data_IF_741819973089
#
_entry.id   IF_741819973089
#
_cell.length_a   1.000
_cell.length_b   1.000
_cell.length_c   1.000
_cell.angle_alpha   90.00
_cell.angle_beta   90.00
_cell.angle_gamma   90.00
#
_symmetry.space_group_name_H-M   'P 1'
#
loop_
_entity.id
_entity.type
_entity.pdbx_description
1 polymer ?
#
# COMPACT_ATOMS: atom_id res chain seq x y z
N UNK A 1 38.01 -28.11 18.25
CA UNK A 1 37.44 -27.71 16.68
C UNK A 1 36.05 -26.52 17.25
N UNK A 2 36.79 -25.33 17.16
CA UNK A 2 36.03 -24.04 17.50
C UNK A 2 34.84 -23.77 16.32
N UNK A 3 33.72 -24.08 16.51
CA UNK A 3 32.63 -23.53 15.18
C UNK A 3 32.65 -22.01 15.58
N UNK A 4 32.95 -21.34 14.51
CA UNK A 4 32.30 -20.04 14.40
C UNK A 4 30.77 -19.76 13.57
N UNK A 5 30.04 -19.44 14.15
CA UNK A 5 28.58 -19.18 13.65
C UNK A 5 28.73 -17.95 12.56
N UNK A 6 28.23 -18.70 11.32
CA UNK A 6 28.12 -17.50 10.29
C UNK A 6 27.02 -16.84 10.36
N UNK A 7 27.72 -15.38 10.12
CA UNK A 7 26.67 -14.26 10.31
C UNK A 7 26.18 -13.74 9.14
N UNK A 8 24.84 -14.29 9.04
CA UNK A 8 23.35 -13.96 7.84
C UNK A 8 22.82 -12.39 8.42
N UNK A 9 23.81 -11.58 7.20
CA UNK A 9 23.54 -10.34 7.47
C UNK A 9 21.91 -10.08 6.80
N UNK A 10 21.06 -10.45 7.43
CA UNK A 10 19.51 -9.46 7.70
C UNK A 10 19.55 -8.40 7.51
N UNK A 11 19.61 -8.08 6.12
CA UNK A 11 19.51 -6.88 5.27
C UNK A 11 18.19 -6.37 5.83
N UNK A 12 17.54 -5.87 7.17
CA UNK A 12 16.45 -5.35 7.42
C UNK A 12 16.16 -4.04 6.49
N UNK A 13 15.76 -3.52 5.54
CA UNK A 13 15.11 -2.63 4.80
C UNK A 13 14.47 -1.63 5.67
N UNK A 14 15.21 -0.37 6.25
CA UNK A 14 14.24 0.28 7.02
C UNK A 14 14.16 1.05 5.90
N UNK A 15 12.57 1.00 5.82
CA UNK A 15 12.16 2.04 4.47
C UNK A 15 12.19 3.67 5.73
N UNK A 16 12.66 4.17 5.39
CA UNK A 16 12.67 5.70 5.38
C UNK A 16 11.63 6.24 4.81
N UNK A 17 10.46 5.79 5.69
CA UNK A 17 9.33 6.66 5.29
C UNK A 17 9.76 8.09 6.13
N UNK A 18 10.21 8.72 4.56
CA UNK A 18 10.47 10.51 5.30
C UNK A 18 8.80 10.49 5.07
N UNK A 19 8.67 11.00 6.85
CA UNK A 19 7.18 11.35 7.54
C UNK A 19 7.29 12.65 6.49
N UNK A 20 6.94 12.83 5.89
CA UNK A 20 5.89 13.65 4.62
C UNK A 20 5.26 14.65 5.41
N UNK A 21 5.88 15.61 5.99
CA UNK A 21 4.97 16.96 6.83
C UNK A 21 3.62 16.73 6.11
N UNK A 22 2.80 16.70 6.95
CA UNK A 22 1.12 16.84 6.08
C UNK A 22 1.17 18.01 6.32
N UNK A 23 0.98 18.69 4.74
CA UNK A 23 0.81 20.15 5.08
C UNK A 23 -1.06 20.22 4.98
N UNK A 24 -1.11 20.49 5.82
CA UNK A 24 -2.32 21.09 6.02
C UNK A 24 -3.50 21.59 5.07
N UNK A 25 -4.01 20.33 4.14
CA UNK A 25 -4.33 20.83 3.34
C UNK A 25 -5.87 21.25 3.07
N UNK A 26 -6.41 20.81 4.33
CA UNK A 26 -7.46 20.84 4.61
C UNK A 26 -8.06 21.19 5.46
N UNK A 27 -9.80 21.45 5.28
CA UNK A 27 -10.58 22.42 6.68
C UNK A 27 -10.42 21.25 7.86
N UNK A 28 -10.43 21.68 9.13
CA UNK A 28 -10.78 20.48 9.96
C UNK A 28 -11.74 20.53 10.16
N UNK A 29 -12.58 20.24 10.99
CA UNK A 29 -13.58 20.19 11.71
C UNK A 29 -14.95 20.22 10.01
N UNK A 30 -13.97 18.97 9.43
CA UNK A 30 -15.01 18.86 7.93
C UNK A 30 -15.28 17.40 7.64
N UNK A 31 -16.17 17.05 7.48
CA UNK A 31 -16.74 15.53 7.01
C UNK A 31 -16.77 14.80 8.72
N UNK A 32 -17.44 13.63 8.75
CA UNK A 32 -17.72 12.96 9.56
C UNK A 32 -16.67 12.66 10.57
N UNK A 33 -16.27 12.88 11.81
CA UNK A 33 -15.31 12.51 12.91
C UNK A 33 -14.83 10.67 12.77
N UNK A 34 -13.36 10.42 13.19
CA UNK A 34 -13.51 9.28 13.58
C UNK A 34 -13.97 8.05 14.29
N UNK A 35 -14.60 7.26 13.90
CA UNK A 35 -15.38 5.95 14.94
C UNK A 35 -14.58 5.27 15.48
N UNK A 36 -15.33 3.83 15.87
CA UNK A 36 -14.77 2.82 16.81
C UNK A 36 -14.03 1.77 15.61
N UNK A 37 -13.76 1.89 14.04
CA UNK A 37 -13.51 1.10 13.44
C UNK A 37 -12.41 1.93 12.44
N UNK A 38 -12.41 3.28 12.04
CA UNK A 38 -11.95 4.62 11.47
C UNK A 38 -11.20 5.35 11.93
N UNK A 39 -9.74 5.23 12.33
CA UNK A 39 -9.03 6.30 13.20
C UNK A 39 -9.25 7.81 12.23
N UNK A 40 -9.11 8.05 11.11
CA UNK A 40 -9.15 9.27 10.33
C UNK A 40 -10.57 9.81 10.28
N UNK A 41 -10.73 11.06 10.47
CA UNK A 41 -12.17 11.95 9.95
C UNK A 41 -11.71 11.75 8.48
N UNK A 42 -13.16 12.10 7.84
CA UNK A 42 -13.13 11.96 6.46
C UNK A 42 -12.50 13.27 5.89
N UNK A 43 -11.82 13.61 5.14
CA UNK A 43 -11.15 14.31 4.00
C UNK A 43 -10.37 15.39 5.31
N UNK A 44 -9.32 14.23 6.44
CA UNK A 44 -8.93 14.87 7.49
C UNK A 44 -7.44 15.66 6.87
N UNK A 45 -7.16 17.02 6.83
CA UNK A 45 -5.34 17.41 6.32
C UNK A 45 -4.54 16.90 6.99
N UNK A 46 -4.63 16.40 8.56
CA UNK A 46 -3.81 15.69 8.80
C UNK A 46 -3.43 14.21 8.68
N UNK A 47 -4.11 13.32 7.88
CA UNK A 47 -3.95 12.39 7.31
C UNK A 47 -2.12 12.63 5.99
N UNK A 48 -1.88 11.35 6.25
CA UNK A 48 -0.75 11.35 5.75
C UNK A 48 -0.85 11.23 4.08
N UNK A 49 -0.05 12.32 3.22
CA UNK A 49 -0.32 12.37 1.40
C UNK A 49 0.21 10.89 0.49
N UNK A 50 -0.44 10.22 0.31
CA UNK A 50 0.54 9.19 -0.92
C UNK A 50 1.70 10.05 -1.04
N UNK A 51 2.37 9.18 -0.89
CA UNK A 51 4.25 9.47 -1.72
C UNK A 51 3.88 9.89 -3.12
N UNK A 52 4.87 10.83 -3.51
CA UNK A 52 4.66 10.64 -5.34
C UNK A 52 6.06 10.29 -5.82
N UNK A 53 5.67 9.47 -6.40
CA UNK A 53 6.38 8.53 -7.84
C UNK A 53 5.91 8.76 -9.20
N UNK A 54 7.15 8.71 -10.05
CA UNK A 54 7.30 8.49 -11.40
C UNK A 54 6.93 7.99 -11.88
N UNK A 55 5.28 7.46 -12.80
CA UNK A 55 4.84 6.17 -13.24
C UNK A 55 5.87 5.74 -13.73
N UNK A 56 6.07 4.42 -14.50
CA UNK A 56 6.77 3.77 -15.23
C UNK A 56 6.12 4.14 -17.00
N UNK A 57 6.56 2.94 -18.01
CA UNK A 57 6.16 3.38 -19.44
C UNK A 57 5.57 2.13 -20.28
N UNK A 58 4.85 2.31 -20.66
CA UNK A 58 4.50 1.01 -21.47
C UNK A 58 5.95 0.45 -22.28
N UNK A 59 5.76 -0.69 -22.55
CA UNK A 59 6.83 -1.39 -22.98
C UNK A 59 6.28 -1.93 -24.74
N UNK A 60 7.25 -1.60 -25.39
CA UNK A 60 6.74 -2.41 -27.05
C UNK A 60 7.19 -3.69 -27.30
N UNK A 61 7.35 -4.44 -28.60
CA UNK A 61 8.26 -5.41 -28.91
C UNK A 61 9.40 -5.17 -28.51
N UNK A 62 9.84 -4.63 -29.18
CA UNK A 62 11.91 -4.05 -29.43
C UNK A 62 11.87 -3.23 -28.14
N UNK A 63 10.90 -2.56 -27.29
CA UNK A 63 12.13 -1.70 -26.62
C UNK A 63 11.21 -2.13 -25.04
N UNK A 64 11.97 -2.38 -23.85
CA UNK A 64 11.09 -2.25 -22.78
C UNK A 64 10.92 -1.37 -22.19
N UNK A 65 9.63 -0.78 -21.46
CA UNK A 65 9.22 0.47 -20.98
C UNK A 65 10.44 0.86 -19.28
N UNK A 66 10.17 1.83 -18.68
CA UNK A 66 10.61 2.53 -17.76
C UNK A 66 10.03 1.88 -16.44
N UNK A 67 10.84 0.95 -15.76
CA UNK A 67 9.77 0.72 -13.77
C UNK A 67 8.96 2.21 -13.10
N UNK A 68 8.58 2.11 -12.79
CA UNK A 68 8.08 2.86 -11.51
C UNK A 68 9.56 3.73 -10.92
N UNK A 69 9.58 4.88 -10.31
CA UNK A 69 10.47 5.34 -9.51
C UNK A 69 10.80 4.62 -8.63
N UNK A 70 10.08 3.99 -7.46
CA UNK A 70 9.80 3.24 -6.38
C UNK A 70 9.93 1.59 -6.29
N UNK A 71 9.99 1.17 -7.94
CA UNK A 71 10.32 -0.40 -7.88
C UNK A 71 11.79 -0.44 -7.80
N UNK A 72 12.02 -1.58 -7.37
CA UNK A 72 13.03 -2.58 -7.05
C UNK A 72 13.32 -2.97 -8.83
N UNK A 73 14.27 -3.12 -9.68
CA UNK A 73 14.39 -3.42 -10.62
C UNK A 73 15.49 -4.75 -10.64
N UNK A 74 15.05 -5.79 -10.54
CA UNK A 74 15.67 -7.13 -10.69
C UNK A 74 16.10 -7.36 -12.30
N UNK A 75 16.26 -6.96 -13.25
CA UNK A 75 16.67 -7.22 -14.53
C UNK A 75 16.47 -6.29 -15.14
N UNK A 76 17.42 -5.81 -15.51
CA UNK A 76 16.65 -4.59 -17.27
C UNK A 76 17.69 -4.59 -18.44
N UNK A 77 18.33 -5.87 -18.47
CA UNK A 77 18.54 -6.42 -19.75
C UNK A 77 20.32 -6.30 -19.23
N UNK A 78 21.18 -6.20 -18.89
CA UNK A 78 22.20 -6.13 -18.68
C UNK A 78 23.07 -6.80 -18.05
N UNK A 79 22.87 -7.45 -16.78
CA UNK A 79 23.43 -8.88 -16.31
C UNK A 79 22.84 -9.70 -15.03
N UNK A 80 23.06 -10.94 -14.67
CA UNK A 80 22.48 -11.84 -13.79
C UNK A 80 23.30 -11.46 -12.12
N UNK A 81 23.69 -10.24 -11.96
CA UNK A 81 24.39 -9.87 -10.56
C UNK A 81 22.97 -10.30 -9.29
N UNK A 82 21.99 -9.76 -9.59
CA UNK A 82 20.83 -9.71 -8.50
C UNK A 82 20.19 -11.41 -8.57
N UNK A 83 20.92 -12.14 -9.40
CA UNK A 83 20.17 -13.75 -9.80
C UNK A 83 21.07 -15.21 -9.76
N UNK A 84 20.81 -16.19 -9.04
CA UNK A 84 22.08 -17.23 -8.54
C UNK A 84 21.01 -18.67 -9.04
N UNK A 85 22.11 -19.37 -9.22
CA UNK A 85 20.87 -20.49 -8.99
C UNK A 85 20.22 -21.25 -8.22
N UNK A 86 18.76 -21.79 -7.90
CA UNK A 86 18.19 -22.01 -7.31
C UNK A 86 18.74 -23.73 -6.40
N UNK A 87 19.77 -23.48 -6.07
CA UNK A 87 20.52 -24.52 -5.21
C UNK A 87 21.15 -24.33 -3.55
N UNK A 88 21.17 -24.96 -3.35
CA UNK A 88 21.72 -24.32 -1.91
C UNK A 88 23.03 -24.14 -1.59
N UNK A 89 23.81 -23.98 -2.46
CA UNK A 89 25.38 -23.31 -3.09
C UNK A 89 25.60 -22.25 -3.06
N UNK A 90 24.28 -21.40 -3.83
CA UNK A 90 24.14 -20.10 -3.65
C UNK A 90 25.29 -19.75 -5.09
N UNK A 91 25.37 -20.82 -6.34
CA UNK A 91 26.08 -20.54 -6.86
C UNK A 91 25.49 -19.61 -8.72
N UNK A 92 26.81 -19.70 -9.35
CA UNK A 92 26.16 -18.14 -10.17
C UNK A 92 25.22 -19.18 -11.06
N UNK A 93 24.36 -18.54 -11.63
CA UNK A 93 23.38 -18.92 -12.76
C UNK A 93 24.01 -19.33 -14.02
N UNK A 94 23.26 -20.46 -14.77
CA UNK A 94 23.91 -20.45 -15.83
C UNK A 94 23.28 -19.89 -17.05
N UNK A 95 21.90 -19.43 -16.90
CA UNK A 95 21.46 -18.68 -17.51
C UNK A 95 22.38 -17.53 -18.43
N UNK A 96 22.28 -17.24 -19.63
CA UNK A 96 22.58 -16.46 -19.99
C UNK A 96 22.04 -14.48 -20.42
N UNK A 97 22.81 -13.66 -20.86
CA UNK A 97 22.02 -12.49 -21.08
C UNK A 97 22.27 -12.46 -22.59
N UNK A 98 21.36 -12.48 -23.27
CA UNK A 98 21.54 -11.87 -25.11
C UNK A 98 20.20 -11.14 -25.47
N UNK A 99 20.51 -10.37 -26.36
CA UNK A 99 20.01 -9.17 -26.62
C UNK A 99 18.53 -8.49 -25.90
N UNK A 100 19.39 -8.18 -24.73
CA UNK A 100 18.54 -7.32 -23.49
C UNK A 100 17.48 -8.32 -22.59
N UNK A 101 17.62 -9.84 -22.87
CA UNK A 101 17.17 -10.45 -22.16
C UNK A 101 17.83 -11.66 -21.31
N UNK A 102 16.98 -12.16 -20.12
CA UNK A 102 17.61 -13.25 -19.62
C UNK A 102 17.26 -14.57 -20.45
N UNK A 103 17.91 -15.35 -21.01
CA UNK A 103 17.25 -16.74 -21.52
C UNK A 103 17.80 -17.91 -20.57
N UNK A 104 16.95 -18.88 -20.42
CA UNK A 104 16.88 -20.25 -20.15
C UNK A 104 18.07 -20.86 -21.21
N UNK A 105 19.00 -21.45 -20.09
CA UNK A 105 19.61 -23.09 -20.90
C UNK A 105 19.03 -24.00 -20.42
N UNK A 106 18.94 -24.61 -21.47
CA UNK A 106 18.22 -26.08 -21.12
C UNK A 106 18.87 -26.96 -20.44
N UNK A 107 18.38 -27.32 -19.37
CA UNK A 107 19.13 -28.22 -17.78
C UNK A 107 20.24 -27.67 -17.29
N UNK A 108 20.24 -26.27 -17.57
CA UNK A 108 21.05 -25.42 -16.09
C UNK A 108 20.48 -25.41 -15.22
N UNK A 109 18.82 -25.74 -14.79
CA UNK A 109 18.48 -25.74 -13.61
C UNK A 109 17.87 -24.22 -13.19
N UNK A 110 17.11 -24.06 -12.79
CA UNK A 110 15.81 -23.01 -12.25
C UNK A 110 16.92 -21.66 -11.66
N UNK A 111 16.29 -20.92 -12.05
CA UNK A 111 16.88 -19.46 -10.90
C UNK A 111 16.28 -18.95 -10.38
N UNK A 112 16.96 -18.08 -9.03
CA UNK A 112 16.26 -17.25 -8.29
C UNK A 112 17.02 -15.93 -7.86
N UNK A 113 16.32 -15.23 -7.53
CA UNK A 113 16.70 -13.91 -6.79
C UNK A 113 17.52 -14.33 -5.32
N UNK A 114 18.91 -13.28 -5.39
CA UNK A 114 18.81 -13.23 -4.21
C UNK A 114 18.16 -12.75 -2.79
N UNK A 115 17.86 -11.68 -3.11
CA UNK A 115 16.86 -11.23 -2.40
C UNK A 115 15.61 -11.45 -2.60
N UNK A 116 15.03 -11.34 -1.40
CA UNK A 116 13.87 -11.92 -0.80
C UNK A 116 12.53 -11.07 -0.63
N UNK A 117 11.31 -11.49 -1.11
CA UNK A 117 9.97 -10.80 -0.84
C UNK A 117 8.50 -11.42 -0.25
N UNK A 118 7.73 -10.90 -0.05
CA UNK A 118 6.39 -10.95 0.48
C UNK A 118 5.49 -10.65 -0.18
N UNK A 119 4.71 -9.95 -0.31
CA UNK A 119 3.50 -9.06 -0.65
C UNK A 119 4.06 -8.02 -1.93
N UNK A 120 3.84 -8.26 -2.78
CA UNK A 120 4.16 -7.68 -4.45
C UNK A 120 3.79 -7.35 -5.57
N UNK A 121 3.77 -6.17 -5.89
CA UNK A 121 3.33 -5.95 -7.16
C UNK A 121 4.38 -6.85 -8.16
N UNK A 122 4.83 -7.40 -9.30
CA UNK A 122 5.59 -7.74 -10.12
C UNK A 122 5.01 -7.16 -10.95
N UNK A 123 6.22 -6.94 -12.46
CA UNK A 123 6.13 -6.87 -13.62
C UNK A 123 7.17 -7.63 -14.32
N UNK A 124 6.96 -8.66 -15.18
CA UNK A 124 8.02 -9.21 -15.79
C UNK A 124 7.70 -9.46 -17.65
N UNK A 125 8.14 -9.01 -18.35
CA UNK A 125 8.26 -9.82 -19.26
C UNK A 125 8.71 -11.05 -20.01
N UNK A 126 7.75 -11.85 -20.72
CA UNK A 126 8.58 -13.14 -21.32
C UNK A 126 8.17 -13.70 -22.79
N UNK A 127 9.23 -14.32 -23.49
CA UNK A 127 8.90 -14.96 -24.76
C UNK A 127 9.02 -16.53 -24.57
N UNK A 128 8.37 -17.05 -25.03
CA UNK A 128 8.72 -18.58 -25.59
C UNK A 128 9.88 -18.21 -27.31
N UNK A 129 10.26 -19.46 -27.12
CA UNK A 129 11.15 -19.31 -28.70
C UNK A 129 9.92 -19.16 -29.91
N UNK A 130 10.54 -18.69 -30.50
CA UNK A 130 10.17 -18.21 -32.05
C UNK A 130 9.80 -19.45 -33.14
N UNK A 131 10.66 -20.12 -32.54
CA UNK A 131 10.93 -21.63 -33.52
C UNK A 131 9.82 -22.22 -32.58
N UNK A 132 8.78 -23.00 -33.35
CA UNK A 132 7.69 -23.93 -32.17
C UNK A 132 8.43 -25.29 -32.11
N UNK A 133 8.78 -25.47 -30.86
CA UNK A 133 9.51 -27.52 -30.89
C UNK A 133 8.45 -27.67 -30.01
N UNK A 134 7.85 -29.14 -30.00
CA UNK A 134 7.28 -29.94 -29.07
C UNK A 134 5.68 -29.56 -29.15
N UNK A 135 4.68 -29.77 -28.21
CA UNK A 135 3.14 -29.88 -28.46
C UNK A 135 2.83 -29.61 -26.43
N UNK A 136 1.57 -29.68 -26.29
CA UNK A 136 1.07 -29.35 -24.71
C UNK A 136 2.38 -29.16 -23.45
N UNK A 137 2.46 -29.51 -22.56
CA UNK A 137 3.38 -28.75 -21.72
C UNK A 137 5.16 -28.84 -22.33
N UNK A 138 5.20 -29.58 -23.31
CA UNK A 138 6.09 -29.83 -23.93
C UNK A 138 6.50 -28.78 -24.76
N UNK A 139 5.85 -27.43 -24.88
CA UNK A 139 6.05 -26.46 -25.90
C UNK A 139 6.29 -25.04 -24.85
N UNK A 140 7.58 -24.52 -25.29
CA UNK A 140 7.74 -22.93 -24.52
C UNK A 140 7.64 -23.14 -23.36
N UNK A 141 7.91 -23.54 -22.30
CA UNK A 141 7.19 -24.11 -20.82
C UNK A 141 8.33 -23.42 -20.18
N UNK A 142 7.86 -22.59 -19.17
CA UNK A 142 9.13 -22.34 -17.82
C UNK A 142 7.65 -21.65 -16.62
N UNK A 143 8.31 -21.48 -15.30
CA UNK A 143 7.39 -20.60 -14.30
C UNK A 143 7.64 -19.52 -14.15
N UNK A 144 6.93 -18.49 -13.31
CA UNK A 144 7.09 -17.97 -12.26
C UNK A 144 6.67 -18.09 -11.04
N UNK A 145 7.62 -18.17 -10.01
CA UNK A 145 7.60 -18.43 -8.44
C UNK A 145 7.56 -17.70 -7.93
N UNK A 146 6.43 -17.28 -7.14
CA UNK A 146 6.04 -16.23 -6.23
C UNK A 146 6.64 -16.55 -4.97
N UNK A 147 7.19 -15.93 -4.27
CA UNK A 147 8.37 -16.65 -3.13
C UNK A 147 9.17 -17.92 -3.44
N UNK A 148 9.51 -18.72 -4.31
CA UNK A 148 9.66 -19.51 -4.97
C UNK A 148 9.11 -20.80 -4.40
N UNK A 149 7.59 -20.68 -4.59
CA UNK A 149 6.14 -21.67 -3.60
C UNK A 149 5.75 -21.61 -4.78
N UNK A 150 4.54 -20.64 -5.40
CA UNK A 150 3.59 -20.47 -6.19
C UNK A 150 3.64 -20.16 -7.75
N UNK A 151 3.67 -21.08 -8.46
CA UNK A 151 3.99 -20.90 -9.59
C UNK A 151 2.63 -19.97 -10.62
N UNK A 152 3.09 -18.99 -11.21
CA UNK A 152 2.08 -18.74 -12.20
C UNK A 152 2.96 -18.82 -13.50
N UNK A 153 2.51 -19.87 -14.95
CA UNK A 153 2.80 -20.81 -15.66
C UNK A 153 2.75 -19.75 -16.58
N UNK A 154 4.16 -20.29 -16.93
CA UNK A 154 4.85 -20.06 -18.36
C UNK A 154 4.68 -20.92 -19.25
N UNK A 155 4.23 -20.51 -20.72
CA UNK A 155 3.48 -21.53 -21.32
C UNK A 155 3.43 -21.41 -22.97
N UNK A 156 4.08 -21.51 -23.95
CA UNK A 156 3.45 -21.38 -25.29
C UNK A 156 2.39 -22.17 -25.62
N UNK A 157 0.91 -21.71 -24.99
CA UNK A 157 -0.33 -22.15 -25.86
C UNK A 157 -0.85 -21.53 -26.49
N UNK A 158 -0.22 -20.78 -27.53
CA UNK A 158 -0.82 -20.11 -28.48
C UNK A 158 -0.99 -21.42 -29.26
N UNK A 159 -2.38 -21.54 -29.67
CA UNK A 159 -2.70 -23.01 -30.69
C UNK A 159 -2.13 -23.97 -30.40
N UNK A 160 -2.15 -24.72 -29.13
CA UNK A 160 -1.58 -25.37 -28.61
C UNK A 160 -2.46 -25.65 -26.98
N UNK A 161 -3.24 -26.93 -27.32
CA UNK A 161 -4.33 -27.12 -26.46
C UNK A 161 -3.36 -28.46 -24.72
N UNK A 162 -3.92 -27.99 -24.00
CA UNK A 162 -3.29 -28.57 -22.95
C UNK A 162 -4.64 -28.51 -21.78
N UNK A 163 -4.03 -28.94 -20.57
CA UNK A 163 -4.82 -28.97 -19.23
C UNK A 163 -5.19 -27.13 -18.96
N UNK A 164 -6.13 -26.70 -18.61
CA UNK A 164 -5.89 -25.70 -18.58
C UNK A 164 -5.47 -24.75 -17.46
N UNK A 165 -5.63 -25.27 -16.46
CA UNK A 165 -4.98 -25.08 -14.99
C UNK A 165 -3.19 -25.41 -15.12
N UNK A 166 -2.69 -25.55 -16.12
CA UNK A 166 -1.77 -25.50 -17.11
C UNK A 166 -1.10 -24.70 -17.89
N UNK A 167 -1.82 -23.64 -18.59
CA UNK A 167 -1.73 -22.40 -19.27
C UNK A 167 -1.02 -21.45 -18.82
N UNK A 168 -0.82 -20.90 -20.01
CA UNK A 168 -0.13 -19.49 -19.42
C UNK A 168 -0.69 -18.74 -18.88
N UNK A 169 -0.39 -17.66 -17.33
CA UNK A 169 -1.29 -17.20 -17.06
C UNK A 169 -2.03 -18.39 -15.38
N UNK A 170 -1.85 -19.38 -15.56
CA UNK A 170 -2.87 -20.04 -14.44
C UNK A 170 -2.28 -19.57 -13.42
N UNK A 171 -2.69 -20.14 -11.85
CA UNK A 171 -2.18 -20.15 -11.17
C UNK A 171 -1.98 -21.44 -10.78
N UNK A 172 -0.90 -22.40 -11.14
CA UNK A 172 -0.56 -23.88 -11.95
C UNK A 172 -0.93 -24.91 -10.48
N UNK A 173 -2.33 -25.28 -11.45
CA UNK A 173 -2.57 -26.54 -10.30
C UNK A 173 -3.97 -26.36 -9.51
N UNK A 174 -3.79 -24.94 -9.34
CA UNK A 174 -5.47 -24.40 -8.29
C UNK A 174 -6.05 -23.75 -9.43
N UNK A 175 -5.78 -23.00 -10.37
CA UNK A 175 -7.26 -22.42 -10.92
C UNK A 175 -6.81 -21.65 -12.41
N UNK A 176 -7.28 -22.28 -13.29
CA UNK A 176 -6.89 -22.16 -14.68
C UNK A 176 -7.43 -20.19 -14.63
N UNK A 177 -6.28 -20.19 -16.64
CA UNK A 177 -6.66 -18.55 -16.60
C UNK A 177 -8.24 -18.30 -16.90
N UNK A 178 -8.87 -17.06 -16.81
CA UNK A 178 -10.29 -17.09 -17.15
C UNK A 178 -10.32 -16.53 -18.95
N UNK A 179 -9.49 -16.42 -19.61
CA UNK A 179 -9.11 -16.21 -20.85
C UNK A 179 -7.75 -16.28 -21.69
N UNK A 180 -7.65 -17.00 -22.88
CA UNK A 180 -6.29 -16.88 -23.19
C UNK A 180 -5.87 -15.77 -23.92
N UNK A 181 -5.21 -15.03 -23.40
CA UNK A 181 -4.37 -13.44 -23.77
C UNK A 181 -3.05 -13.31 -24.53
N UNK A 182 -2.36 -15.02 -24.86
CA UNK A 182 -1.51 -14.73 -25.89
C UNK A 182 -1.31 -14.15 -27.03
N UNK A 183 0.21 -13.68 -27.18
CA UNK A 183 0.29 -13.11 -28.37
C UNK A 183 1.17 -14.57 -28.98
N UNK A 184 1.26 -14.76 -30.25
CA UNK A 184 2.15 -15.68 -30.78
C UNK A 184 3.58 -16.22 -30.08
N UNK A 185 3.84 -17.26 -30.43
CA UNK A 185 5.61 -17.41 -29.90
C UNK A 185 6.12 -16.21 -30.34
N UNK A 186 7.44 -15.92 -29.95
CA UNK A 186 8.44 -15.07 -30.16
C UNK A 186 8.35 -13.43 -29.95
N UNK A 187 7.16 -13.10 -29.48
CA UNK A 187 6.51 -11.99 -29.38
C UNK A 187 6.89 -11.95 -27.44
N UNK A 188 7.02 -11.26 -27.29
CA UNK A 188 7.26 -10.75 -25.88
C UNK A 188 5.75 -10.62 -25.12
N UNK A 189 5.17 -11.30 -24.08
CA UNK A 189 3.88 -11.63 -23.17
C UNK A 189 4.38 -10.21 -21.70
N UNK A 190 3.72 -9.79 -21.10
CA UNK A 190 3.89 -9.21 -20.35
C UNK A 190 3.09 -9.55 -19.33
N UNK A 191 3.36 -9.82 -18.18
CA UNK A 191 2.54 -9.87 -16.80
C UNK A 191 2.37 -9.31 -16.04
N UNK A 192 1.69 -8.69 -15.29
CA UNK A 192 1.24 -7.46 -14.19
C UNK A 192 0.81 -8.36 -12.99
N UNK A 193 1.93 -8.72 -11.90
CA UNK A 193 0.88 -9.83 -11.25
C UNK A 193 0.65 -9.34 -9.69
N UNK A 194 -0.64 -9.05 -8.70
CA UNK A 194 -0.78 -8.61 -7.60
C UNK A 194 -0.78 -9.54 -6.87
N UNK A 195 0.54 -10.09 -5.70
CA UNK A 195 0.68 -10.70 -5.14
C UNK A 195 0.48 -10.49 -3.65
N UNK A 196 -0.61 -10.92 -2.78
CA UNK A 196 -0.98 -11.03 -1.11
C UNK A 196 -0.13 -12.60 -0.74
N UNK A 197 0.21 -12.47 0.00
CA UNK A 197 0.78 -13.85 0.41
C UNK A 197 -0.03 -14.35 1.61
N UNK A 198 -0.43 -15.68 1.63
CA UNK A 198 -1.07 -16.18 3.26
C UNK A 198 -0.60 -15.86 4.46
N UNK A 199 -1.59 -15.50 5.47
CA UNK A 199 -0.54 -14.99 6.63
C UNK A 199 -1.94 -16.10 7.94
N UNK A 200 -0.91 -16.65 8.14
CA UNK A 200 -1.44 -17.77 9.34
C UNK A 200 -0.66 -16.94 10.86
N UNK A 201 -1.69 -16.97 11.61
CA UNK A 201 -1.48 -17.56 13.52
C UNK A 201 -1.74 -18.45 13.77
N UNK A 202 -1.10 -18.79 15.01
CA UNK A 202 -0.99 -20.26 15.52
C UNK A 202 -2.35 -21.36 14.83
N UNK A 203 -1.73 -21.51 12.83
CA UNK A 203 -2.24 -22.46 12.62
C UNK A 203 -3.83 -22.43 11.77
N UNK A 204 -4.10 -20.86 12.32
CA UNK A 204 -5.59 -20.53 11.60
C UNK A 204 -5.09 -19.80 10.50
N UNK A 205 -5.88 -19.08 8.96
CA UNK A 205 -5.49 -18.18 8.64
C UNK A 205 -6.42 -17.24 8.91
N UNK A 206 -5.27 -16.01 8.91
CA UNK A 206 -5.84 -14.58 9.17
C UNK A 206 -6.07 -14.17 7.70
N UNK A 207 -5.50 -14.21 6.67
CA UNK A 207 -5.70 -13.92 5.26
C UNK A 207 -5.61 -15.12 4.38
N UNK A 208 -6.21 -15.85 3.62
CA UNK A 208 -5.82 -16.83 2.85
C UNK A 208 -4.91 -16.60 1.73
N UNK A 209 -4.92 -15.32 1.49
CA UNK A 209 -3.51 -14.90 0.39
C UNK A 209 -4.62 -15.04 -0.85
N UNK A 210 -3.63 -14.21 -1.78
CA UNK A 210 -4.63 -13.74 -3.40
C UNK A 210 -3.27 -13.87 -4.60
N UNK A 211 -3.79 -14.07 -5.58
CA UNK A 211 -3.01 -13.83 -6.70
C UNK A 211 -3.84 -12.89 -7.84
N UNK A 212 -3.79 -11.64 -8.03
CA UNK A 212 -3.76 -11.11 -9.44
C UNK A 212 -3.43 -11.07 -10.50
N UNK A 213 -3.52 -11.50 -12.05
CA UNK A 213 -2.76 -11.72 -12.73
C UNK A 213 -3.16 -10.98 -13.80
N UNK A 214 -2.78 -10.03 -14.53
CA UNK A 214 -3.38 -9.00 -15.99
C UNK A 214 -1.91 -9.68 -16.84
N UNK A 215 -2.78 -10.41 -17.55
CA UNK A 215 -1.84 -11.09 -18.90
C UNK A 215 -1.74 -9.98 -20.36
N UNK A 216 -0.66 -9.56 -20.88
CA UNK A 216 -0.81 -8.20 -22.01
C UNK A 216 -2.04 -7.29 -21.92
N UNK A 217 -2.27 -7.30 -20.65
CA UNK A 217 -3.29 -6.18 -20.37
C UNK A 217 -4.57 -6.57 -20.25
N UNK A 218 -4.82 -7.48 -20.21
CA UNK A 218 -5.97 -8.95 -20.01
C UNK A 218 -5.97 -9.30 -18.96
N UNK A 219 -7.08 -9.31 -17.85
CA UNK A 219 -7.20 -10.02 -16.20
C UNK A 219 -7.51 -11.49 -17.29
N UNK A 220 -6.73 -12.13 -16.24
CA UNK A 220 -6.51 -13.63 -16.49
C UNK A 220 -7.25 -14.46 -15.20
N UNK A 221 -6.12 -13.92 -13.64
CA UNK A 221 -6.60 -14.29 -13.00
C UNK A 221 -7.38 -12.81 -11.88
N UNK A 222 -8.46 -13.23 -11.17
CA UNK A 222 -9.18 -11.63 -10.96
C UNK A 222 -8.90 -12.03 -8.95
N UNK A 223 -7.83 -11.72 -8.44
CA UNK A 223 -8.65 -12.25 -6.71
C UNK A 223 -8.13 -13.45 -6.38
N UNK A 224 -7.93 -14.46 -6.95
CA UNK A 224 -7.32 -15.53 -7.08
C UNK A 224 -7.54 -16.08 -5.37
N UNK A 225 -8.23 -16.56 -4.88
CA UNK A 225 -7.70 -17.56 -3.55
C UNK A 225 -6.55 -18.56 -3.71
N UNK A 226 -5.71 -17.96 -2.62
CA UNK A 226 -4.65 -19.27 -2.87
C UNK A 226 -4.80 -21.02 -2.13
N UNK A 227 -4.87 -21.83 -2.84
CA UNK A 227 -5.08 -22.51 -1.50
C UNK A 227 -3.59 -23.27 -1.35
N UNK A 228 -2.61 -23.00 -1.28
CA UNK A 228 -1.15 -23.27 -1.09
C UNK A 228 -0.23 -22.50 -2.41
N UNK A 229 0.62 -23.87 -3.01
CA UNK A 229 2.12 -23.43 -3.66
C UNK A 229 1.13 -23.91 -4.99
N UNK A 230 0.17 -24.77 -5.31
CA UNK A 230 -0.03 -25.18 -6.26
C UNK A 230 0.96 -26.82 -6.86
N UNK A 231 0.66 -27.44 -7.69
CA UNK A 231 1.31 -28.28 -7.97
C UNK A 231 0.84 -29.65 -9.04
N UNK A 232 1.90 -30.23 -9.50
CA UNK A 232 1.67 -31.05 -11.15
C UNK A 232 1.19 -32.52 -10.23
N UNK A 233 0.36 -32.50 -10.52
CA UNK A 233 -0.92 -33.79 -10.46
C UNK A 233 -1.50 -34.17 -9.03
N UNK A 234 -1.47 -33.02 -8.38
CA UNK A 234 -1.18 -33.07 -7.11
C UNK A 234 -2.36 -31.91 -6.21
N UNK A 235 -3.04 -31.84 -5.53
CA UNK A 235 -3.90 -30.57 -5.03
C UNK A 235 -3.02 -30.25 -3.87
N UNK A 236 -2.60 -28.61 -4.03
CA UNK A 236 -2.22 -28.19 -2.76
C UNK A 236 -2.57 -28.36 -1.55
N UNK A 237 -2.06 -28.04 -0.54
CA UNK A 237 -2.45 -28.04 1.01
C UNK A 237 -2.58 -26.39 1.18
N UNK A 238 -3.50 -26.37 1.69
CA UNK A 238 -3.80 -25.17 2.50
C UNK A 238 -2.66 -24.57 3.35
N UNK A 239 -1.86 -23.71 4.32
CA UNK A 239 -0.81 -23.92 4.91
C UNK A 239 -0.13 -22.29 4.79
N UNK A 240 0.36 -22.29 6.24
CA UNK A 240 1.28 -20.83 6.30
C UNK A 240 2.33 -20.99 5.12
N UNK A 241 2.16 -19.79 4.11
CA UNK A 241 3.71 -19.64 3.53
C UNK A 241 4.89 -18.17 3.90
N UNK A 242 6.13 -18.97 4.09
CA UNK A 242 6.96 -18.03 4.68
C UNK A 242 6.72 -15.96 5.14
N UNK A 243 7.52 -15.71 5.54
CA UNK A 243 6.38 -13.87 5.50
C UNK A 243 7.62 -13.40 4.26
N UNK A 244 8.87 -14.28 3.77
CA UNK A 244 9.26 -13.40 2.36
C UNK A 244 10.22 -15.06 1.90
N UNK A 245 10.56 -14.72 0.83
CA UNK A 245 10.61 -15.76 -0.52
C UNK A 245 11.28 -14.78 -2.07
N UNK A 246 12.38 -16.49 -2.34
CA UNK A 246 12.52 -15.19 -3.77
C UNK A 246 12.00 -15.19 -5.00
N UNK A 247 12.07 -14.58 -5.78
CA UNK A 247 11.24 -14.64 -7.59
C UNK A 247 12.06 -16.08 -7.54
N UNK A 248 11.56 -16.66 -8.49
CA UNK A 248 11.86 -18.04 -9.22
C UNK A 248 11.92 -18.00 -10.49
N UNK A 249 12.59 -18.21 -11.69
CA UNK A 249 12.08 -18.79 -12.73
C UNK A 249 12.84 -20.78 -13.42
N UNK A 250 11.40 -20.92 -13.88
CA UNK A 250 12.02 -22.11 -14.33
C UNK A 250 12.78 -22.47 -15.61
N UNK A 251 13.72 -23.68 -14.90
CA UNK A 251 14.00 -24.41 -16.44
C UNK A 251 13.65 -25.75 -16.73
N UNK A 252 12.61 -25.52 -17.58
CA UNK A 252 11.93 -26.66 -18.13
C UNK A 252 11.92 -27.45 -19.47
N UNK A 253 13.85 -27.02 -19.69
CA UNK A 253 14.29 -27.38 -21.08
C UNK A 253 13.76 -26.77 -22.67
N UNK A 254 13.31 -25.88 -22.34
CA UNK A 254 12.96 -24.83 -23.41
C UNK A 254 13.46 -23.27 -23.32
N UNK A 255 14.16 -22.98 -24.38
CA UNK A 255 15.11 -21.51 -24.22
C UNK A 255 14.14 -20.16 -23.77
N UNK A 256 13.40 -20.01 -23.12
CA UNK A 256 12.32 -19.07 -22.50
C UNK A 256 13.31 -17.95 -22.26
N UNK A 257 12.78 -16.68 -22.76
CA UNK A 257 13.67 -15.28 -22.45
C UNK A 257 12.42 -14.41 -21.77
N UNK A 258 13.36 -13.98 -20.67
CA UNK A 258 12.57 -13.14 -19.52
C UNK A 258 13.65 -11.18 -20.02
N UNK A 259 12.59 -10.41 -19.78
CA UNK A 259 13.45 -8.70 -20.04
C UNK A 259 12.19 -8.20 -18.98
N UNK A 260 12.89 -7.17 -18.57
CA UNK A 260 11.81 -6.06 -17.97
C UNK A 260 11.50 -6.78 -16.53
N UNK A 261 12.27 -6.92 -15.75
CA UNK A 261 11.70 -7.23 -14.29
C UNK A 261 11.87 -6.88 -13.46
N UNK A 262 11.09 -6.38 -13.02
CA UNK A 262 11.12 -5.35 -11.57
C UNK A 262 10.05 -5.41 -10.73
N UNK A 263 9.98 -5.22 -9.22
CA UNK A 263 8.81 -5.21 -8.48
C UNK A 263 8.53 -4.14 -7.03
N UNK A 264 7.43 -4.19 -7.05
CA UNK A 264 7.31 -2.87 -5.99
C UNK A 264 6.56 -3.45 -4.61
N UNK A 265 7.27 -3.57 -3.40
CA UNK A 265 7.20 -4.17 -2.25
C UNK A 265 5.45 -3.83 -2.02
N UNK A 266 4.50 -4.12 -1.40
CA UNK A 266 3.12 -3.80 -1.07
C UNK A 266 3.41 -3.23 0.33
N UNK A 267 2.01 -2.03 0.88
CA UNK A 267 1.65 -2.00 2.20
C UNK A 267 1.62 -3.50 2.69
N UNK A 268 1.74 -3.22 4.38
CA UNK A 268 1.60 -4.37 5.10
C UNK A 268 -0.52 -4.05 4.93
N UNK A 269 -0.73 -5.58 5.16
CA UNK A 269 -2.47 -5.71 5.52
C UNK A 269 -2.71 -5.59 6.71
N UNK A 270 -3.96 -4.95 6.70
CA UNK A 270 -4.13 -4.67 8.20
C UNK A 270 -3.84 -5.52 9.89
N UNK A 271 -4.10 -7.03 9.11
CA UNK A 271 -4.14 -8.29 10.15
C UNK A 271 -2.45 -8.30 10.00
N UNK A 272 -1.31 -7.81 9.70
CA UNK A 272 -0.31 -7.55 10.07
C UNK A 272 0.53 -6.06 10.35
N UNK A 273 -0.92 -5.46 11.40
CA UNK A 273 -0.47 -4.17 11.84
C UNK A 273 -0.94 -2.64 10.83
N UNK A 274 -1.15 -3.08 9.57
CA UNK A 274 -1.61 -1.39 8.82
C UNK A 274 -2.44 -1.20 9.73
N UNK A 275 -2.52 0.63 9.79
CA UNK A 275 -2.96 1.43 10.61
C UNK A 275 -4.12 2.25 9.87
N UNK A 276 -4.43 1.65 9.14
CA UNK A 276 -5.13 2.51 8.10
C UNK A 276 -6.40 1.84 7.54
N UNK A 277 -7.50 2.23 7.21
CA UNK A 277 -8.54 1.56 6.63
C UNK A 277 -9.52 1.04 7.83
N UNK A 278 -10.25 0.26 7.86
CA UNK A 278 -11.32 -0.85 8.56
C UNK A 278 -10.47 -1.44 9.56
N UNK A 279 -10.41 -1.16 11.18
CA UNK A 279 -9.44 -1.73 11.83
C UNK A 279 -10.41 -2.28 13.15
N UNK A 280 -9.82 -3.00 14.18
CA UNK A 280 -10.60 -3.54 14.87
C UNK A 280 -10.27 -1.92 15.86
N UNK A 281 -11.29 -1.99 17.01
CA UNK A 281 -11.96 -0.51 18.15
C UNK A 281 -10.34 -0.75 18.79
N UNK A 282 -9.87 -1.40 19.10
CA UNK A 282 -8.12 -1.57 19.87
C UNK A 282 -7.38 -0.92 19.25
N UNK A 283 -7.13 -1.20 18.16
CA UNK A 283 -6.39 -0.65 16.52
C UNK A 283 -6.57 0.62 16.71
N UNK A 284 -8.02 0.85 16.53
CA UNK A 284 -8.55 2.11 16.11
C UNK A 284 -7.64 3.39 17.47
N UNK A 285 -8.39 2.86 18.62
CA UNK A 285 -8.06 3.87 19.40
C UNK A 285 -6.75 4.01 20.11
N UNK A 286 -5.75 2.92 20.21
CA UNK A 286 -4.45 3.58 19.69
C UNK A 286 -4.00 4.05 19.09
N UNK A 287 -4.11 4.00 17.39
CA UNK A 287 -3.83 4.79 16.31
C UNK A 287 -4.48 6.88 16.76
N UNK A 288 -6.06 6.46 17.12
CA UNK A 288 -6.38 7.94 17.46
C UNK A 288 -5.67 8.40 18.44
N UNK A 289 -5.15 7.76 19.44
CA UNK A 289 -4.19 8.49 20.52
C UNK A 289 -2.55 8.88 20.01
N UNK A 290 -2.40 8.25 19.15
CA UNK A 290 -1.13 8.39 18.50
C UNK A 290 -1.41 9.86 17.79
N UNK A 291 -2.54 9.97 16.90
CA UNK A 291 -3.07 11.16 16.02
C UNK A 291 -2.86 12.16 16.98
N UNK A 292 -3.87 12.20 17.93
CA UNK A 292 -4.29 13.54 19.49
C UNK A 292 -3.16 13.66 19.49
N UNK A 293 -1.43 13.03 20.05
CA UNK A 293 -0.55 13.59 20.64
C UNK A 293 0.38 14.24 19.78
N UNK A 294 0.63 13.71 18.55
CA UNK A 294 0.95 14.32 17.26
C UNK A 294 0.47 16.12 17.05
N UNK A 295 -0.91 16.06 16.88
CA UNK A 295 -1.95 17.27 16.80
C UNK A 295 -1.26 18.39 18.32
N UNK A 296 -1.46 17.51 19.29
CA UNK A 296 -1.33 18.58 20.76
C UNK A 296 0.29 19.07 20.56
N UNK A 297 0.80 18.29 19.95
CA UNK A 297 2.54 18.39 19.75
C UNK A 297 2.82 19.24 18.65
N UNK A 298 2.14 19.73 17.58
CA UNK A 298 1.80 20.57 16.69
C UNK A 298 1.14 22.12 17.63
N UNK A 299 0.00 21.79 18.33
CA UNK A 299 -0.95 22.90 18.74
C UNK A 299 0.35 23.73 19.40
N UNK A 300 0.98 23.45 20.48
CA UNK A 300 2.54 23.71 21.56
C UNK A 300 3.63 24.97 20.58
N UNK A 301 3.12 24.50 19.42
CA UNK A 301 4.21 25.37 18.17
C UNK A 301 3.10 26.80 17.70
N UNK A 302 1.87 27.10 18.01
CA UNK A 302 0.82 28.17 17.84
C UNK A 302 0.86 28.78 19.09
N UNK A 303 1.23 28.44 20.11
CA UNK A 303 1.19 29.11 21.10
C UNK A 303 1.64 30.88 20.71
N UNK A 304 0.62 31.45 21.14
CA UNK A 304 0.96 33.10 20.99
C UNK A 304 -0.14 33.43 22.22
N UNK A 305 0.18 34.50 22.87
CA UNK A 305 -0.33 35.34 23.43
C UNK A 305 -0.95 36.11 23.29
N UNK A 306 -0.74 37.27 22.14
CA UNK A 306 -1.58 37.91 21.12
C UNK A 306 -2.35 37.63 20.47
N UNK A 307 -2.41 36.09 19.96
CA UNK A 307 -3.39 35.90 18.88
C UNK A 307 -3.41 34.05 19.90
N UNK A 308 -4.43 33.39 20.68
CA UNK A 308 -4.88 32.17 21.10
C UNK A 308 -5.57 31.44 20.16
N UNK A 309 -6.15 32.01 19.07
CA UNK A 309 -6.90 31.31 18.49
C UNK A 309 -6.58 30.36 17.46
N UNK A 310 -5.40 30.18 17.03
CA UNK A 310 -4.46 28.90 16.02
C UNK A 310 -4.26 27.49 17.22
N UNK A 311 -3.63 28.22 18.47
CA UNK A 311 -3.65 27.08 19.28
C UNK A 311 -4.94 26.39 20.11
N UNK A 312 -5.65 27.15 20.58
CA UNK A 312 -7.12 26.44 20.67
C UNK A 312 -7.98 26.04 19.82
N UNK A 313 -8.06 26.05 18.32
CA UNK A 313 -8.59 25.26 17.10
C UNK A 313 -7.70 24.46 16.87
N UNK A 314 -6.34 24.10 16.87
CA UNK A 314 -5.53 22.82 17.20
C UNK A 314 -5.70 21.60 18.64
N UNK A 315 -6.30 22.43 19.10
CA UNK A 315 -6.11 21.87 20.49
C UNK A 315 -7.87 21.19 20.13
N UNK A 316 -8.92 21.93 19.84
CA UNK A 316 -10.25 21.62 19.78
C UNK A 316 -9.53 19.88 19.18
N UNK A 317 -9.08 20.27 17.63
CA UNK A 317 -8.72 19.49 16.12
C UNK A 317 -8.21 17.97 16.94
N UNK A 318 -7.49 18.12 18.30
CA UNK A 318 -6.92 17.02 18.88
C UNK A 318 -7.30 16.05 20.11
N UNK A 319 -8.97 17.00 20.23
CA UNK A 319 -9.93 16.05 21.07
C UNK A 319 -10.68 15.62 19.97
N UNK A 320 -11.12 16.04 18.88
CA UNK A 320 -11.81 15.04 17.52
C UNK A 320 -11.24 13.72 17.66
N UNK A 321 -9.99 13.23 18.09
CA UNK A 321 -9.04 11.97 18.25
C UNK A 321 -9.49 11.66 19.43
N UNK A 322 -8.87 12.01 20.17
CA UNK A 322 -8.83 11.59 21.97
C UNK A 322 -9.46 12.67 22.51
N UNK A 323 -10.78 12.32 23.07
CA UNK A 323 -11.09 13.27 24.31
C UNK A 323 -10.51 13.11 25.68
N UNK A 324 -9.53 13.71 26.41
CA UNK A 324 -9.33 13.93 27.66
C UNK A 324 -9.63 15.07 28.67
N UNK A 325 -9.86 15.09 30.16
CA UNK A 325 -10.69 16.12 30.21
C UNK A 325 -9.90 17.27 30.96
N UNK A 326 -8.46 17.16 30.41
CA UNK A 326 -7.05 18.37 30.85
C UNK A 326 -7.15 19.17 29.44
N UNK A 327 -7.42 18.50 28.34
CA UNK A 327 -7.23 18.93 27.20
C UNK A 327 -8.80 19.90 26.86
N UNK A 328 -10.22 19.29 27.28
CA UNK A 328 -11.26 19.76 27.35
C UNK A 328 -11.20 21.04 28.27
N UNK A 329 -10.57 20.85 29.71
CA UNK A 329 -10.24 21.96 30.59
C UNK A 329 -9.52 23.28 29.91
N UNK A 330 -8.51 22.55 29.40
CA UNK A 330 -7.84 23.64 28.56
C UNK A 330 -8.27 24.63 27.55
N UNK A 331 -9.36 24.10 26.80
CA UNK A 331 -10.00 24.30 25.74
C UNK A 331 -11.28 25.52 26.06
N UNK A 332 -11.36 24.95 27.72
CA UNK A 332 -12.97 25.89 27.98
C UNK A 332 -11.77 27.15 28.44
N UNK A 333 -10.64 27.13 29.28
CA UNK A 333 -10.29 28.36 29.60
C UNK A 333 -10.13 29.30 28.87
N UNK A 334 -9.18 28.62 27.34
CA UNK A 334 -8.85 29.59 26.35
C UNK A 334 -10.04 30.27 25.24
N UNK A 335 -11.33 29.30 25.56
CA UNK A 335 -12.34 30.46 25.37
C UNK A 335 -12.91 31.53 25.95
N UNK A 336 -12.73 30.77 27.23
CA UNK A 336 -13.50 32.12 28.35
C UNK A 336 -12.81 33.18 28.21
N UNK A 337 -11.69 33.14 27.98
CA UNK A 337 -10.50 34.58 27.95
C UNK A 337 -10.48 34.97 26.46
N UNK A 338 -11.01 34.06 25.37
CA UNK A 338 -10.73 34.74 24.43
C UNK A 338 -12.67 35.54 24.56
N UNK A 339 -13.63 35.09 24.58
CA UNK A 339 -14.90 35.51 24.74
C UNK A 339 -14.94 36.80 25.44
N UNK A 340 -14.21 36.60 26.63
CA UNK A 340 -14.32 37.79 27.22
C UNK A 340 -13.60 38.99 26.94
N UNK A 341 -12.17 39.25 26.21
CA UNK A 341 -11.42 39.98 25.37
C UNK A 341 -12.25 40.50 24.08
N UNK A 342 -13.39 39.98 23.30
CA UNK A 342 -13.64 40.10 22.45
C UNK A 342 -15.18 41.34 23.11
N UNK A 343 -15.79 40.41 24.21
CA UNK A 343 -16.54 41.49 24.88
C UNK A 343 -16.06 42.82 24.94
N UNK A 344 -15.10 43.48 25.10
CA UNK A 344 -14.17 44.64 25.95
C UNK A 344 -13.89 44.96 24.25
N UNK A 345 -13.71 44.27 23.30
CA UNK A 345 -13.64 45.28 21.95
C UNK A 345 -14.43 46.27 21.78
N UNK A 346 -13.80 47.51 21.09
CA UNK A 346 -14.59 48.29 20.22
C UNK A 346 -15.63 47.58 18.91
N UNK A 347 -16.37 48.34 18.61
CA UNK A 347 -17.46 48.04 17.64
C UNK A 347 -16.70 47.62 15.75
N UNK A 348 -16.00 48.91 16.14
CA UNK A 348 -15.26 48.49 14.66
C UNK A 348 -13.89 47.25 14.50
N UNK A 349 -13.92 47.38 16.03
CA UNK A 349 -12.14 46.25 16.44
C UNK A 349 -13.04 45.03 16.02
N UNK A 350 -14.64 44.96 16.73
CA UNK A 350 -15.37 43.13 16.92
C UNK A 350 -15.69 43.41 15.01
N UNK A 351 -16.04 43.95 14.60
CA UNK A 351 -16.20 43.90 13.23
C UNK A 351 -14.79 43.20 12.45
N UNK A 352 -14.24 43.54 12.55
CA UNK A 352 -13.09 42.97 11.93
C UNK A 352 -12.96 40.87 12.28
N UNK A 353 -13.30 40.60 13.26
CA UNK A 353 -13.10 39.49 14.32
C UNK A 353 -14.55 38.32 13.22
N UNK A 354 -15.35 38.64 12.57
CA UNK A 354 -16.52 38.34 12.22
C UNK A 354 -16.57 36.91 11.63
N UNK A 355 -15.55 36.48 10.99
CA UNK A 355 -15.29 35.57 10.74
C UNK A 355 -14.70 34.28 11.28
N UNK A 356 -13.96 35.05 12.13
CA UNK A 356 -13.06 33.91 13.32
C UNK A 356 -13.85 33.86 14.12
N UNK A 357 -15.14 34.45 14.45
CA UNK A 357 -16.03 34.38 15.60
C UNK A 357 -17.60 33.45 14.76
N UNK A 358 -17.63 33.29 13.65
CA UNK A 358 -18.03 32.40 12.64
C UNK A 358 -17.85 31.10 12.72
N UNK A 359 -16.57 31.43 12.50
CA UNK A 359 -15.56 29.66 12.43
C UNK A 359 -15.31 29.15 13.74
N UNK A 360 -15.37 29.84 14.91
CA UNK A 360 -15.51 28.98 15.96
C UNK A 360 -16.85 28.53 16.42
N UNK A 361 -17.81 28.87 16.02
CA UNK A 361 -19.21 28.56 16.48
C UNK A 361 -19.09 27.33 15.50
N UNK A 362 -18.90 27.30 13.80
CA UNK A 362 -19.11 26.23 13.19
C UNK A 362 -18.41 24.92 13.63
N UNK A 363 -16.88 25.57 14.78
CA UNK A 363 -16.40 24.28 15.22
C UNK A 363 -16.79 24.07 16.71
N UNK A 364 -17.58 25.08 17.26
CA UNK A 364 -18.54 24.57 18.43
C UNK A 364 -19.68 23.10 17.88
N UNK A 365 -20.40 23.53 16.46
CA UNK A 365 -21.31 22.75 16.33
C UNK A 365 -20.74 21.44 16.10
N UNK A 366 -19.74 21.43 15.17
CA UNK A 366 -18.55 20.01 14.82
C UNK A 366 -18.63 19.35 16.30
N UNK A 367 -17.78 20.26 17.00
CA UNK A 367 -17.66 19.13 17.91
C UNK A 367 -18.97 18.57 19.21
N UNK A 368 -20.04 19.34 19.10
CA UNK A 368 -21.27 18.80 19.35
C UNK A 368 -22.15 17.71 18.54
N UNK A 369 -21.91 18.31 17.26
CA UNK A 369 -22.10 17.19 16.61
C UNK A 369 -22.19 15.56 16.98
N UNK A 370 -20.37 15.50 17.19
CA UNK A 370 -20.00 14.53 17.05
C UNK A 370 -19.61 14.15 18.74
N UNK A 371 -20.70 14.54 19.88
CA UNK A 371 -20.68 14.49 20.71
C UNK A 371 -19.02 14.64 21.69
N UNK A 372 -18.34 14.74 21.15
CA UNK A 372 -17.07 15.22 21.79
C UNK A 372 -17.11 16.87 23.05
N UNK A 373 -17.82 17.33 22.52
CA UNK A 373 -18.44 18.45 23.84
C UNK A 373 -19.98 18.19 24.22
N UNK A 374 -20.10 18.66 24.84
CA UNK A 374 -21.85 18.50 25.42
C UNK A 374 -22.83 19.66 24.72
N UNK A 375 -23.40 19.57 24.08
CA UNK A 375 -24.28 20.78 23.97
C UNK A 375 -24.59 21.69 24.68
N UNK A 376 -25.19 23.21 24.34
CA UNK A 376 -25.41 24.32 24.82
C UNK A 376 -24.13 24.49 26.18
N UNK A 377 -22.78 24.86 25.87
CA UNK A 377 -21.85 25.47 26.16
C UNK A 377 -21.76 26.87 26.34
N UNK A 378 -21.49 27.35 27.56
CA UNK A 378 -21.63 28.75 27.76
C UNK A 378 -20.74 29.34 26.22
N UNK A 379 -19.88 28.88 25.69
CA UNK A 379 -19.11 29.33 24.74
C UNK A 379 -19.68 29.26 23.28
N UNK A 380 -20.62 28.19 23.14
CA UNK A 380 -21.71 27.80 21.94
C UNK A 380 -22.41 29.19 22.40
N UNK A 381 -23.24 29.30 23.24
CA UNK A 381 -24.46 30.39 23.42
C UNK A 381 -24.31 31.70 22.81
N UNK A 382 -22.25 32.09 23.74
CA UNK A 382 -21.67 33.41 23.66
C UNK A 382 -21.76 33.41 22.20
N UNK A 383 -20.76 33.00 21.66
CA UNK A 383 -20.92 32.94 19.91
C UNK A 383 -21.99 32.98 19.26
N UNK A 384 -22.86 32.29 19.25
CA UNK A 384 -24.19 32.28 19.12
C UNK A 384 -24.67 34.00 18.92
N UNK A 385 -24.80 34.41 20.33
CA UNK A 385 -25.53 35.68 20.66
C UNK A 385 -24.42 36.28 19.84
N UNK A 386 -23.15 36.87 20.14
CA UNK A 386 -22.45 37.59 19.04
C UNK A 386 -22.69 37.95 17.55
N UNK A 387 -22.92 36.56 17.57
CA UNK A 387 -23.05 36.72 15.61
C UNK A 387 -25.03 37.24 15.42
N UNK A 388 -25.67 37.17 16.09
CA UNK A 388 -27.27 37.27 16.26
C UNK A 388 -26.74 38.95 16.41
N UNK A 389 -26.63 39.59 17.64
CA UNK A 389 -26.46 41.20 17.66
C UNK A 389 -25.80 41.46 16.49
N UNK A 390 -25.06 41.46 16.24
CA UNK A 390 -24.21 42.02 14.93
C UNK A 390 -24.83 41.24 13.92
N UNK A 391 -26.13 40.88 13.45
CA UNK A 391 -26.49 40.02 12.50
C UNK A 391 -25.42 40.14 11.28
N UNK A 392 -24.51 38.99 11.89
CA UNK A 392 -23.55 38.43 10.71
C UNK A 392 -23.83 36.87 9.77
N UNK A 393 -25.04 36.33 10.34
CA UNK A 393 -25.39 35.54 9.96
C UNK A 393 -25.97 35.61 9.04
N UNK A 394 -26.84 36.95 8.36
CA UNK A 394 -27.59 36.89 7.06
C UNK A 394 -26.50 37.36 5.93
N UNK A 395 -26.81 36.21 5.26
CA UNK A 395 -26.23 36.33 3.71
C UNK A 395 -26.93 37.54 3.17
N UNK A 396 -25.85 38.35 2.72
CA UNK A 396 -25.81 39.23 1.86
C UNK A 396 -26.64 38.72 0.41
N UNK A 397 -27.87 39.64 0.19
CA UNK A 397 -28.51 39.07 -0.96
C UNK A 397 -28.04 39.73 -2.27
#
# INVERSE_FOLDING_TARGET
MKLTPSLTTIVTMLSLASASQAANVGPSFYGDAPDEHHPWAIHDGNRPQPPVITPGTPSTQDQPGKPPSDAIVLFDGSDLTKWEADNDKHEATKWVVKNGAMECVPGSGYIRTKDQFGDIQLHVEWAAPSKVEGDSQGRGNSGVFLMGMLEIQVLDNYNNPTYSDGTAGAAYGIMPPMVNALRPPGQFQCYDIIFRRPIYKDGVALDPGYVTVIENGVVVQDHTMLEGPGGHMARSKIGPFPEVGPLKFQDHGNPVRYRNVWIRPLPKRVVEGSTDGYLTTESTMAKRKEIAASIRQDAEKLKNDANTVPYMLRLAEACVYEVNDEALNQLKNLATDYLSNLKQLPADKLATRKDEVRHLRDVCNYLVRFKIIPADTDAERELKQIIADNNWDKKKK
#
